data_IF_106382475971
#
_entry.id   IF_106382475971
#
_cell.length_a   1.000
_cell.length_b   1.000
_cell.length_c   1.000
_cell.angle_alpha   90.00
_cell.angle_beta   90.00
_cell.angle_gamma   90.00
#
_symmetry.space_group_name_H-M   'P 1'
#
loop_
_entity.id
_entity.type
_entity.pdbx_description
1 polymer ?
#
# COMPACT_ATOMS: atom_id res chain seq x y z
N UNK A 1 -8.34 16.94 10.41
CA UNK A 1 -7.70 17.04 8.92
C UNK A 1 -6.97 16.91 9.23
N UNK A 2 -5.57 15.83 9.18
CA UNK A 2 -4.40 15.50 9.43
C UNK A 2 -3.17 16.77 9.12
N UNK A 3 -2.58 16.75 9.90
CA UNK A 3 -1.53 17.77 10.12
C UNK A 3 -0.29 17.23 8.77
N UNK A 4 0.10 17.79 7.71
CA UNK A 4 0.84 17.75 6.33
C UNK A 4 2.00 17.51 7.06
N UNK A 5 2.48 17.64 8.27
CA UNK A 5 4.00 17.52 8.93
C UNK A 5 3.89 15.71 9.35
N UNK A 6 2.55 15.62 9.94
CA UNK A 6 2.25 14.29 10.26
C UNK A 6 2.16 13.18 9.34
N UNK A 7 1.55 13.44 7.48
CA UNK A 7 1.68 12.99 6.46
C UNK A 7 3.05 12.61 5.90
N UNK A 8 3.73 13.52 6.16
CA UNK A 8 5.26 13.58 5.74
C UNK A 8 6.37 12.88 6.89
N UNK A 9 6.11 12.91 7.79
CA UNK A 9 6.80 12.38 8.68
C UNK A 9 6.55 10.74 9.07
N UNK A 10 5.07 10.40 8.73
CA UNK A 10 4.92 8.91 8.88
C UNK A 10 3.91 8.41 7.79
N UNK A 11 4.31 7.06 7.90
CA UNK A 11 3.67 6.00 7.12
C UNK A 11 2.54 6.14 7.12
N UNK A 12 1.70 6.58 8.49
CA UNK A 12 0.86 5.94 9.23
C UNK A 12 -0.67 6.41 8.44
N UNK A 13 -0.84 7.06 7.26
CA UNK A 13 -1.91 7.89 6.93
C UNK A 13 -2.31 6.66 5.58
N UNK A 14 -1.31 6.11 5.38
CA UNK A 14 -1.08 4.95 4.32
C UNK A 14 -1.69 3.73 4.86
N UNK A 15 -2.92 3.27 5.09
CA UNK A 15 -3.75 1.90 5.20
C UNK A 15 -3.28 1.07 4.94
N UNK A 16 -2.30 0.35 4.94
CA UNK A 16 -2.19 -0.65 3.66
C UNK A 16 -2.97 -2.18 4.53
N UNK A 17 -3.35 -2.81 4.05
CA UNK A 17 -4.37 -4.09 4.43
C UNK A 17 -3.48 -4.85 4.89
N UNK A 18 -3.73 -5.60 5.51
CA UNK A 18 -3.50 -6.65 6.48
C UNK A 18 -4.06 -8.15 6.00
N UNK A 19 -2.67 -9.28 5.60
CA UNK A 19 -3.22 -10.44 5.41
C UNK A 19 -3.80 -11.01 6.52
N UNK A 20 -4.60 -11.74 6.17
CA UNK A 20 -5.46 -12.45 7.42
C UNK A 20 -5.51 -14.08 7.06
N UNK A 21 -4.68 -14.83 8.13
CA UNK A 21 -4.46 -16.21 7.59
C UNK A 21 -5.66 -17.06 8.04
N UNK A 22 -6.00 -17.87 8.15
CA UNK A 22 -6.82 -19.22 7.81
C UNK A 22 -6.64 -20.50 7.97
N UNK A 23 -5.97 -20.89 8.80
CA UNK A 23 -5.76 -22.13 9.04
C UNK A 23 -6.66 -23.40 9.13
N UNK A 24 -7.95 -22.72 8.78
CA UNK A 24 -8.95 -24.02 8.05
C UNK A 24 -8.37 -24.52 6.73
N UNK A 25 -7.60 -24.26 5.82
CA UNK A 25 -7.22 -24.23 4.78
C UNK A 25 -6.40 -25.20 3.88
N UNK A 26 -6.00 -25.67 3.30
CA UNK A 26 -5.24 -26.37 2.82
C UNK A 26 -4.26 -25.37 2.80
N UNK A 27 -2.51 -25.83 2.87
CA UNK A 27 -1.31 -25.21 2.64
C UNK A 27 -1.35 -24.82 1.18
N UNK A 28 -1.42 -25.50 0.16
CA UNK A 28 -1.74 -24.90 -1.31
C UNK A 28 -2.63 -23.74 -1.14
N UNK A 29 -4.34 -23.62 -0.67
CA UNK A 29 -4.87 -22.46 -0.93
C UNK A 29 -4.45 -21.08 0.22
N UNK A 30 -3.82 -21.29 1.49
CA UNK A 30 -3.04 -20.93 1.99
C UNK A 30 -1.44 -20.15 1.37
N UNK A 31 -1.15 -20.44 0.96
CA UNK A 31 0.37 -19.79 0.16
C UNK A 31 -0.13 -19.03 -1.22
N UNK A 32 -1.51 -19.92 -1.92
CA UNK A 32 -1.98 -19.16 -2.85
C UNK A 32 -2.67 -17.68 -2.30
N UNK A 33 -3.53 -17.46 -1.22
CA UNK A 33 -4.12 -16.27 -0.89
C UNK A 33 -2.86 -15.59 -0.46
N UNK A 34 -2.10 -15.92 0.47
CA UNK A 34 -1.02 -15.06 0.60
C UNK A 34 -0.30 -14.38 -0.60
N UNK A 35 0.14 -15.24 -1.50
CA UNK A 35 0.54 -15.02 -2.97
C UNK A 35 0.05 -13.61 -3.50
N UNK A 36 -1.57 -13.85 -3.98
CA UNK A 36 -2.32 -12.80 -4.35
C UNK A 36 -2.46 -11.85 -2.91
N UNK A 37 -2.14 -11.64 -1.74
CA UNK A 37 -2.45 -10.89 -1.08
C UNK A 37 -1.24 -10.03 -1.12
N UNK A 38 0.13 -10.16 -1.71
CA UNK A 38 0.88 -9.46 -2.01
C UNK A 38 1.08 -8.62 -2.99
N UNK A 39 0.59 -9.56 -3.95
CA UNK A 39 -0.03 -8.33 -5.36
C UNK A 39 -0.44 -7.41 -5.01
N UNK A 40 -1.97 -7.66 -4.34
CA UNK A 40 -2.51 -6.34 -4.30
C UNK A 40 -2.09 -5.63 -3.24
N UNK A 41 -1.39 -6.00 -2.43
CA UNK A 41 -0.56 -4.91 -1.34
C UNK A 41 0.34 -3.87 -2.19
N UNK A 42 1.09 -5.10 -3.44
CA UNK A 42 2.32 -4.01 -4.12
C UNK A 42 1.28 -3.37 -4.90
N UNK A 43 0.40 -3.67 -5.97
CA UNK A 43 -0.66 -2.75 -6.65
C UNK A 43 -1.06 -1.34 -5.95
N UNK A 44 -1.78 -1.58 -4.65
CA UNK A 44 -1.97 -0.80 -3.89
C UNK A 44 -1.36 0.31 -3.49
N UNK A 45 0.20 0.16 -3.27
CA UNK A 45 1.31 1.16 -2.84
C UNK A 45 1.23 1.72 -4.40
N UNK A 46 1.83 0.86 -5.29
CA UNK A 46 2.02 1.73 -6.79
C UNK A 46 1.11 2.53 -6.78
N UNK A 47 -0.15 2.43 -6.83
CA UNK A 47 -1.33 3.13 -7.17
C UNK A 47 -1.66 4.64 -6.00
N UNK A 48 -1.06 4.04 -5.05
CA UNK A 48 -0.81 5.13 -3.81
C UNK A 48 0.46 6.23 -4.42
N UNK A 49 1.30 5.69 -4.45
CA UNK A 49 2.29 6.90 -5.43
C UNK A 49 2.33 6.98 -6.55
N UNK A 50 1.38 6.75 -7.33
CA UNK A 50 1.02 7.54 -8.25
C UNK A 50 -0.24 8.23 -8.53
N UNK A 51 -0.84 8.34 -7.19
CA UNK A 51 -1.48 9.51 -7.00
C UNK A 51 -0.96 10.66 -5.93
N UNK A 52 0.03 10.18 -5.02
CA UNK A 52 0.53 11.53 -4.43
C UNK A 52 1.72 12.19 -5.46
N UNK A 53 2.41 11.66 -6.82
CA UNK A 53 3.18 12.12 -7.56
C UNK A 53 2.31 12.81 -8.47
N UNK A 54 0.98 12.60 -8.92
CA UNK A 54 -0.01 13.66 -9.78
C UNK A 54 0.02 14.59 -9.14
N UNK A 55 -0.12 14.79 -7.42
CA UNK A 55 -0.49 16.19 -6.61
C UNK A 55 0.81 16.59 -6.40
N UNK A 56 1.67 16.20 -7.19
CA UNK A 56 3.10 17.26 -6.79
C UNK A 56 3.10 18.05 -7.85
N UNK A 57 3.70 19.41 -7.53
CA UNK A 57 3.96 20.17 -8.93
C UNK A 57 5.06 19.72 -9.35
N UNK A 58 5.32 19.96 -10.68
CA UNK A 58 6.40 19.91 -11.99
C UNK A 58 7.77 20.39 -11.45
N UNK A 59 8.42 19.82 -10.58
CA UNK A 59 9.91 20.24 -10.45
C UNK A 59 11.01 19.75 -11.45
N UNK A 60 10.76 20.36 -12.77
CA UNK A 60 11.19 20.54 -14.18
C UNK A 60 11.72 21.92 -13.98
N UNK A 61 12.63 22.58 -13.12
CA UNK A 61 13.42 23.66 -13.10
C UNK A 61 14.72 22.80 -13.70
N UNK A 62 15.17 22.45 -14.28
CA UNK A 62 16.71 22.42 -15.17
C UNK A 62 16.01 21.97 -16.27
#
# INVERSE_FOLDING_TARGET
>A
MMDKNEILNSYKWIKVPKYRDDDSLSWEERYNRLNEHHIQETTFLIDKIREIVKDLPDNNQE
#
